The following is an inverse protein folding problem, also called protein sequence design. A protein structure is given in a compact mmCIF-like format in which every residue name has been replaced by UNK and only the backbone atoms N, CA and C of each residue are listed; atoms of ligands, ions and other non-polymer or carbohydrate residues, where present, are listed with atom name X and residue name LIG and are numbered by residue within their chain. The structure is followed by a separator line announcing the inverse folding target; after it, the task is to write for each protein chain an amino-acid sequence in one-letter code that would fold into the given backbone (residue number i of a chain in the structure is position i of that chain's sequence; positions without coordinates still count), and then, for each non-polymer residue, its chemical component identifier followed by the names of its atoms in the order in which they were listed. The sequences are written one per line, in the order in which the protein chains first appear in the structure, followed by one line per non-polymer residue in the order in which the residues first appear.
data_IF_119595818283
#
_entry.id   IF_119595818283
#
_cell.length_a   1.000
_cell.length_b   1.000
_cell.length_c   1.000
_cell.angle_alpha   90.00
_cell.angle_beta   90.00
_cell.angle_gamma   90.00
#
_symmetry.space_group_name_H-M   'P 1'
#
loop_
_entity.id
_entity.type
_entity.pdbx_description
1 polymer ?
#
# COMPACT_ATOMS: atom_id res chain seq x y z
N UNK A 1 -14.13 -22.33 -3.10
CA UNK A 1 -14.46 -20.77 -2.55
C UNK A 1 -13.13 -20.24 -2.87
N UNK A 2 -12.24 -20.53 -1.56
CA UNK A 2 -10.72 -20.06 -1.53
C UNK A 2 -9.73 -20.32 -2.45
N UNK A 3 -10.10 -20.92 -3.99
CA UNK A 3 -9.22 -20.15 -5.09
C UNK A 3 -9.37 -19.24 -5.86
N UNK A 4 -10.43 -19.33 -5.87
CA UNK A 4 -11.40 -18.20 -7.17
C UNK A 4 -11.33 -16.61 -6.01
N UNK A 5 -11.27 -16.78 -4.83
CA UNK A 5 -10.80 -15.59 -3.59
C UNK A 5 -9.65 -15.27 -4.23
N UNK A 6 -8.50 -16.64 -4.40
CA UNK A 6 -7.11 -16.11 -4.25
C UNK A 6 -6.95 -15.57 -5.44
N UNK A 7 -7.32 -16.14 -6.50
CA UNK A 7 -7.24 -15.58 -7.74
C UNK A 7 -7.48 -14.29 -8.04
N UNK A 8 -9.25 -13.60 -7.34
CA UNK A 8 -9.42 -12.65 -7.83
C UNK A 8 -8.42 -11.21 -6.86
N UNK A 9 -7.56 -12.00 -5.75
CA UNK A 9 -7.13 -11.15 -5.21
C UNK A 9 -5.54 -10.64 -5.79
N UNK A 10 -5.01 -12.00 -5.59
CA UNK A 10 -3.86 -12.12 -6.82
C UNK A 10 -3.92 -10.76 -8.11
N UNK A 11 -4.99 -10.94 -9.37
CA UNK A 11 -5.60 -10.33 -10.35
C UNK A 11 -5.57 -8.78 -9.51
N UNK A 12 -6.27 -8.80 -8.53
CA UNK A 12 -6.01 -6.77 -7.85
C UNK A 12 -4.89 -6.38 -7.88
N UNK A 13 -3.94 -7.22 -6.89
CA UNK A 13 -2.61 -6.77 -6.53
C UNK A 13 -1.64 -6.77 -7.82
N UNK A 14 -1.69 -7.63 -9.34
CA UNK A 14 -1.53 -7.39 -10.14
C UNK A 14 -1.70 -5.96 -10.99
N UNK A 15 -2.79 -5.45 -11.31
CA UNK A 15 -3.20 -4.14 -11.88
C UNK A 15 -2.89 -3.09 -10.85
N UNK A 16 -2.55 -3.08 -9.69
CA UNK A 16 -2.24 -1.69 -8.69
C UNK A 16 -1.08 -0.99 -9.01
N UNK A 17 -0.21 -1.66 -9.61
CA UNK A 17 0.98 -0.73 -10.06
C UNK A 17 0.66 0.33 -11.04
N UNK A 18 -0.37 -0.47 -12.03
CA UNK A 18 -0.50 0.16 -13.67
C UNK A 18 -1.69 1.23 -13.41
N UNK A 19 -2.72 1.22 -12.27
CA UNK A 19 -3.55 2.10 -11.83
C UNK A 19 -3.05 3.13 -11.16
N UNK A 20 -1.55 3.19 -9.91
CA UNK A 20 -0.73 3.90 -9.92
C UNK A 20 0.62 4.92 -10.80
N UNK A 21 0.83 3.86 -11.58
CA UNK A 21 1.28 5.18 -12.70
C UNK A 21 0.26 5.48 -13.67
N UNK A 22 -0.96 5.16 -13.92
CA UNK A 22 -1.66 6.16 -14.75
C UNK A 22 -2.30 7.23 -13.46
N UNK A 23 -2.14 7.18 -12.45
CA UNK A 23 -3.03 8.22 -11.58
C UNK A 23 -1.96 9.56 -11.49
N UNK A 24 -0.64 9.21 -11.31
CA UNK A 24 0.81 9.57 -11.53
C UNK A 24 1.50 10.34 -12.47
N UNK A 25 0.56 10.14 -13.81
CA UNK A 25 1.40 10.23 -15.14
C UNK A 25 0.76 11.73 -15.02
N UNK A 26 2.37 12.18 -15.29
CA UNK A 26 2.21 13.45 -15.78
C UNK A 26 2.76 14.61 -14.49
N UNK A 27 2.78 13.86 -13.08
CA UNK A 27 2.66 15.01 -11.68
C UNK A 27 4.33 15.07 -11.54
N UNK A 28 4.90 16.58 -11.73
CA UNK A 28 6.13 17.26 -11.80
C UNK A 28 6.57 16.64 -10.36
N UNK A 29 7.74 17.25 -10.59
CA UNK A 29 8.64 16.33 -9.09
C UNK A 29 8.31 17.32 -7.49
N UNK A 30 7.54 18.36 -8.23
CA UNK A 30 7.42 19.58 -6.71
C UNK A 30 5.70 19.27 -6.29
N UNK A 31 4.92 18.45 -6.94
CA UNK A 31 3.52 18.24 -6.80
C UNK A 31 4.08 16.82 -6.46
N UNK A 32 4.46 15.97 -6.77
CA UNK A 32 5.02 14.57 -6.03
C UNK A 32 5.56 14.66 -4.59
N UNK A 33 5.84 15.87 -4.32
CA UNK A 33 6.41 16.00 -2.82
C UNK A 33 5.71 17.37 -1.86
N UNK A 34 4.70 17.40 -2.60
CA UNK A 34 4.01 18.42 -1.57
C UNK A 34 2.73 17.88 -0.75
N UNK A 35 3.12 17.36 0.44
CA UNK A 35 1.96 17.22 1.32
C UNK A 35 1.25 17.75 1.67
N UNK A 36 -0.40 17.47 1.56
CA UNK A 36 -1.61 18.11 1.43
C UNK A 36 -2.39 19.00 2.88
N UNK A 37 -0.89 18.49 3.84
CA UNK A 37 -1.03 19.14 5.36
C UNK A 37 0.20 18.72 6.09
N UNK A 38 0.61 19.53 6.95
CA UNK A 38 1.77 18.63 7.67
C UNK A 38 2.08 17.54 8.43
N UNK A 39 1.17 16.84 9.03
CA UNK A 39 1.01 15.16 9.05
C UNK A 39 0.44 14.14 8.07
N UNK A 40 0.48 14.81 6.92
CA UNK A 40 -0.04 13.99 5.60
C UNK A 40 1.08 13.45 5.27
N UNK A 41 0.78 12.72 4.28
CA UNK A 41 2.08 12.18 2.88
C UNK A 41 1.46 12.58 2.13
N UNK A 42 2.94 13.06 1.14
CA UNK A 42 2.89 13.61 0.22
C UNK A 42 2.63 11.92 -0.96
N UNK A 43 2.25 12.58 -2.44
CA UNK A 43 2.06 11.20 -3.18
C UNK A 43 3.22 10.19 -3.23
N UNK A 44 4.63 11.28 -3.35
CA UNK A 44 5.59 10.12 -3.29
C UNK A 44 5.94 9.05 -1.69
N UNK A 45 5.38 9.82 -0.66
CA UNK A 45 5.76 9.16 0.66
C UNK A 45 4.47 7.88 0.69
N UNK A 46 3.48 7.91 0.22
CA UNK A 46 2.36 6.75 -0.20
C UNK A 46 2.94 5.39 -1.41
N UNK A 47 4.01 6.34 -2.15
CA UNK A 47 4.77 5.27 -3.01
C UNK A 47 5.59 4.47 -2.44
N UNK A 48 6.70 4.92 -1.44
CA UNK A 48 7.54 4.62 -0.80
C UNK A 48 7.01 3.67 0.22
N UNK A 49 6.13 3.91 0.91
CA UNK A 49 4.87 3.11 2.08
C UNK A 49 4.71 2.23 0.84
N UNK A 50 4.31 2.34 -0.03
CA UNK A 50 3.26 0.96 -0.73
C UNK A 50 4.67 -0.31 -1.24
N UNK A 51 5.57 0.12 -1.44
CA UNK A 51 7.12 -0.54 -1.69
C UNK A 51 7.33 -1.32 -0.77
N UNK A 52 7.81 -0.55 0.29
CA UNK A 52 8.53 -1.30 1.63
C UNK A 52 7.47 -2.24 1.89
N UNK A 53 6.25 -1.97 2.25
CA UNK A 53 5.03 -2.94 2.74
C UNK A 53 4.77 -4.17 1.79
N UNK A 54 5.75 -4.26 0.75
CA UNK A 54 5.43 -5.32 -0.55
C UNK A 54 6.36 -6.16 0.34
N UNK A 55 7.27 -6.31 1.17
CA UNK A 55 9.04 -6.91 1.53
C UNK A 55 9.17 -6.95 2.83
N UNK A 56 8.57 -6.05 3.52
CA UNK A 56 8.28 -5.97 4.66
C UNK A 56 7.57 -6.30 6.10
N UNK A 57 6.23 -5.73 4.99
CA UNK A 57 4.96 -6.11 5.56
C UNK A 57 4.32 -7.55 5.36
N UNK A 58 3.87 -7.24 4.13
CA UNK A 58 2.70 -8.41 3.57
C UNK A 58 3.15 -9.44 3.44
N UNK A 59 4.34 -9.01 2.28
CA UNK A 59 5.26 -10.48 1.68
C UNK A 59 6.14 -10.89 2.63
N UNK A 60 6.80 -10.68 3.82
CA UNK A 60 7.29 -11.17 4.94
C UNK A 60 6.41 -12.10 6.01
N UNK A 61 5.10 -10.83 6.24
CA UNK A 61 4.33 -12.29 6.81
C UNK A 61 3.43 -13.42 6.15
N UNK A 62 3.36 -13.32 5.37
CA UNK A 62 2.82 -14.53 4.13
C UNK A 62 4.24 -15.12 3.99
N UNK A 63 5.62 -15.21 4.10
CA UNK A 63 6.66 -15.75 3.65
C UNK A 63 6.52 -16.78 4.79
N UNK A 64 6.45 -16.17 6.42
CA UNK A 64 6.43 -16.40 8.04
C UNK A 64 5.27 -17.57 7.98
N UNK A 65 4.12 -17.12 7.40
CA UNK A 65 3.42 -17.76 7.42
C UNK A 65 3.42 -19.55 6.27
N UNK A 66 4.06 -19.67 5.11
CA UNK A 66 4.46 -20.55 4.35
C UNK A 66 6.03 -21.54 5.23
N UNK A 67 6.79 -20.61 5.91
CA UNK A 67 7.83 -21.43 6.45
C UNK A 67 7.67 -22.00 7.88
N UNK A 68 6.23 -21.51 8.01
CA UNK A 68 5.70 -22.03 10.08
C UNK A 68 6.36 -21.48 10.91
N UNK A 69 7.30 -20.62 10.54
CA UNK A 69 8.02 -19.81 11.54
C UNK A 69 7.35 -18.77 12.87
N UNK A 70 7.44 -19.02 13.88
CA UNK A 70 7.17 -17.98 15.17
C UNK A 70 6.72 -16.57 15.04
N UNK A 71 7.33 -15.81 14.57
CA UNK A 71 6.51 -14.52 15.13
C UNK A 71 6.50 -13.69 13.72
N UNK A 72 5.78 -12.80 13.73
CA UNK A 72 5.85 -12.01 12.50
C UNK A 72 6.88 -10.52 12.79
N UNK A 73 7.62 -9.81 12.26
CA UNK A 73 9.07 -8.61 12.79
C UNK A 73 7.30 -7.77 12.78
N UNK A 74 7.61 -6.77 13.86
CA UNK A 74 7.18 -5.49 14.60
C UNK A 74 7.94 -4.43 13.46
N UNK A 75 6.52 -3.79 12.67
CA UNK A 75 6.85 -2.65 11.42
C UNK A 75 6.22 -1.45 12.20
N UNK A 76 7.17 -0.16 11.48
CA UNK A 76 6.90 1.38 11.77
C UNK A 76 7.41 2.17 10.63
N UNK A 77 6.12 2.25 10.23
CA UNK A 77 5.96 3.02 8.74
C UNK A 77 6.13 4.20 8.73
N UNK A 78 5.70 5.08 9.97
CA UNK A 78 6.23 5.97 9.75
C UNK A 78 7.74 6.37 10.52
N UNK A 79 8.33 5.72 10.96
CA UNK A 79 9.56 5.84 11.62
C UNK A 79 10.30 5.36 10.02
N UNK A 80 9.99 4.70 8.85
CA UNK A 80 10.26 4.17 7.95
C UNK A 80 10.55 5.29 7.12
N UNK A 81 9.44 6.19 6.91
CA UNK A 81 9.09 7.49 6.29
C UNK A 81 9.91 8.58 6.39
N UNK A 82 10.58 8.80 7.74
CA UNK A 82 11.44 9.32 8.17
C UNK A 82 13.06 8.93 7.81
N UNK A 83 13.50 7.62 8.59
CA UNK A 83 14.62 7.40 8.47
C UNK A 83 15.15 6.87 7.14
N UNK A 84 14.05 6.80 6.24
CA UNK A 84 14.69 6.45 4.67
C UNK A 84 13.91 7.56 3.32
N UNK A 85 13.96 8.34 4.44
CA UNK A 85 13.62 9.85 3.61
C UNK A 85 12.48 9.88 2.22
N UNK A 86 11.71 8.79 2.56
CA UNK A 86 10.59 8.61 1.73
C UNK A 86 10.17 10.04 0.28
N UNK A 87 10.16 11.38 2.22
CA UNK A 87 9.93 13.22 0.93
C UNK A 87 10.99 13.15 0.18
N UNK A 88 12.07 12.73 -0.05
CA UNK A 88 13.18 13.26 -0.55
C UNK A 88 12.90 12.22 -1.85
N UNK A 89 12.26 10.92 -1.98
CA UNK A 89 12.29 10.01 -2.50
C UNK A 89 12.18 10.47 -4.45
N UNK A 90 12.61 9.62 -5.37
CA UNK A 90 12.12 9.94 -6.92
C UNK A 90 10.98 9.46 -6.74
N UNK A 91 9.94 9.52 -7.75
CA UNK A 91 8.21 9.25 -7.38
C UNK A 91 8.96 8.27 -8.64
N UNK A 92 9.51 8.11 -9.64
CA UNK A 92 9.54 7.44 -10.92
C UNK A 92 10.01 5.92 -10.55
N UNK A 93 11.56 6.22 -9.55
CA UNK A 93 12.23 5.45 -8.98
C UNK A 93 11.69 4.43 -8.24
N UNK A 94 10.46 5.24 -7.17
CA UNK A 94 9.35 4.64 -6.05
C UNK A 94 8.59 3.55 -6.86
N UNK A 95 8.15 3.86 -7.67
CA UNK A 95 7.08 3.80 -8.87
C UNK A 95 7.80 1.95 -9.38
N UNK A 96 8.83 2.50 -9.75
CA UNK A 96 9.88 0.95 -10.45
C UNK A 96 10.15 0.39 -9.62
N UNK A 97 10.45 0.44 -7.97
CA UNK A 97 10.71 -0.40 -7.38
C UNK A 97 9.27 -1.02 -6.69
N UNK A 98 8.71 -0.49 -6.40
CA UNK A 98 6.88 -0.81 -6.33
C UNK A 98 6.42 -1.94 -7.26
N UNK A 99 6.57 -1.79 -8.44
CA UNK A 99 6.63 -2.69 -9.67
C UNK A 99 7.39 -3.67 -9.45
N UNK A 100 8.14 -3.66 -9.29
CA UNK A 100 9.61 -4.92 -9.09
C UNK A 100 9.13 -5.71 -7.78
N UNK A 101 9.47 -5.20 -6.49
CA UNK A 101 8.60 -5.87 -5.66
C UNK A 101 7.48 -6.62 -5.50
N UNK A 102 6.45 -5.90 -6.25
CA UNK A 102 4.65 -6.45 -6.32
C UNK A 102 5.24 -7.48 -6.96
N UNK A 103 5.76 -7.71 -8.28
CA UNK A 103 6.12 -9.03 -8.82
C UNK A 103 6.58 -10.27 -8.40
N UNK A 104 7.57 -9.87 -7.37
CA UNK A 104 8.31 -10.99 -6.32
C UNK A 104 7.23 -11.59 -5.69
N UNK A 105 6.53 -10.57 -4.58
CA UNK A 105 5.13 -10.92 -4.10
C UNK A 105 4.19 -11.75 -5.11
N UNK A 106 3.91 -11.60 -6.37
CA UNK A 106 2.73 -11.97 -6.92
C UNK A 106 3.64 -13.49 -7.48
N UNK A 107 4.64 -13.51 -7.66
CA UNK A 107 5.52 -14.95 -7.91
C UNK A 107 5.27 -16.06 -6.51
N UNK A 108 5.91 -15.14 -4.93
CA UNK A 108 5.63 -16.18 -3.65
C UNK A 108 4.09 -16.74 -3.80
N UNK A 109 2.92 -15.55 -4.31
CA UNK A 109 1.61 -16.41 -4.11
C UNK A 109 1.21 -17.00 -4.79
N UNK A 110 2.23 -17.25 -6.55
CA UNK A 110 1.70 -18.23 -6.99
C UNK A 110 2.36 -19.47 -6.83
N UNK A 111 3.65 -19.47 -5.95
CA UNK A 111 4.08 -20.85 -5.57
C UNK A 111 3.50 -21.11 -4.17
N UNK A 112 2.78 -20.74 -3.83
CA UNK A 112 2.31 -21.07 -2.53
C UNK A 112 0.96 -22.23 -2.23
N UNK A 113 1.43 -22.90 -2.11
CA UNK A 113 0.16 -23.95 -1.45
C UNK A 113 -0.56 -23.46 -1.04
N UNK A 114 -1.72 -23.68 -1.58
CA UNK A 114 -3.30 -22.91 -1.05
C UNK A 114 -4.18 -23.68 0.07
N UNK A 115 -3.25 -24.87 0.26
CA UNK A 115 -3.63 -25.47 2.04
C UNK A 115 -2.87 -24.87 3.26
N UNK A 116 -1.77 -24.62 2.76
CA UNK A 116 -0.70 -23.15 3.90
C UNK A 116 -1.35 -21.71 4.03
N UNK A 117 -2.03 -21.31 2.92
CA UNK A 117 -2.69 -19.99 2.87
C UNK A 117 -4.12 -20.27 3.71
N UNK A 118 -4.21 -21.29 3.53
CA UNK A 118 -5.54 -21.81 4.50
C UNK A 118 -5.78 -22.10 5.86
N UNK A 119 -3.90 -22.54 6.42
CA UNK A 119 -4.11 -22.64 7.52
C UNK A 119 -3.85 -21.40 8.29
N UNK A 120 -4.97 -21.84 9.36
CA UNK A 120 -5.07 -20.75 10.78
C UNK A 120 -3.63 -20.71 10.75
N UNK A 121 -2.71 -19.47 10.61
CA UNK A 121 -1.06 -19.05 10.55
C UNK A 121 -1.21 -19.52 12.09
N UNK A 122 -0.44 -20.51 12.38
CA UNK A 122 -0.35 -21.35 13.59
C UNK A 122 -0.97 -20.29 14.88
N UNK A 123 -2.11 -19.93 14.88
CA UNK A 123 -2.45 -19.23 16.11
C UNK A 123 -1.44 -17.70 16.28
N UNK A 124 -1.44 -17.04 15.36
CA UNK A 124 -0.37 -16.26 15.46
C UNK A 124 -1.30 -14.69 15.98
N UNK A 125 -1.48 -14.02 16.97
CA UNK A 125 -2.09 -13.01 17.13
C UNK A 125 -1.49 -11.58 17.02
N UNK A 126 -1.88 -11.13 15.79
CA UNK A 126 -1.59 -9.64 15.22
C UNK A 126 -2.20 -8.40 16.15
N UNK A 127 -1.83 -8.69 17.16
CA UNK A 127 -2.76 -7.77 18.29
C UNK A 127 -4.06 -8.11 18.97
N UNK A 128 -4.88 -7.64 18.66
CA UNK A 128 -6.26 -7.14 18.99
C UNK A 128 -7.19 -7.91 17.64
N UNK A 129 -6.26 -8.65 16.62
CA UNK A 129 -6.93 -9.02 15.46
C UNK A 129 -7.04 -10.65 15.74
N UNK A 130 -5.94 -11.54 16.71
CA UNK A 130 -6.23 -12.89 16.84
C UNK A 130 -5.54 -13.29 15.74
N UNK A 131 -5.56 -15.20 15.59
CA UNK A 131 -5.17 -15.64 14.73
C UNK A 131 -5.37 -14.91 13.37
N UNK A 132 -4.50 -14.68 12.15
CA UNK A 132 -4.86 -14.96 10.93
C UNK A 132 -4.11 -15.77 10.11
N UNK A 133 -4.95 -16.45 9.12
CA UNK A 133 -4.89 -16.76 7.57
C UNK A 133 -3.75 -16.55 6.99
N UNK A 134 -3.12 -16.61 5.90
CA UNK A 134 -2.46 -16.34 4.85
C UNK A 134 -3.56 -15.73 4.09
N UNK A 135 -4.68 -16.26 3.98
CA UNK A 135 -5.78 -15.81 3.16
C UNK A 135 -6.40 -14.43 3.34
N UNK A 136 -6.27 -14.54 4.64
CA UNK A 136 -6.49 -13.02 5.65
C UNK A 136 -5.66 -12.03 5.67
N UNK A 137 -4.08 -12.63 5.26
CA UNK A 137 -3.36 -11.54 5.37
C UNK A 137 -3.36 -11.07 3.77
N UNK A 138 -3.79 -11.84 2.61
CA UNK A 138 -3.80 -11.35 1.12
C UNK A 138 -5.15 -10.50 1.10
N UNK A 139 -5.93 -10.80 1.70
CA UNK A 139 -7.29 -9.81 1.83
C UNK A 139 -7.06 -8.52 2.48
N UNK A 140 -6.44 -8.36 3.68
CA UNK A 140 -5.51 -7.28 4.07
C UNK A 140 -4.89 -6.58 2.98
N UNK A 141 -3.87 -7.34 2.22
CA UNK A 141 -3.32 -6.52 1.31
C UNK A 141 -3.53 -5.52 0.25
N UNK A 142 -5.23 -6.39 -0.65
CA UNK A 142 -5.76 -6.07 -1.45
C UNK A 142 -6.57 -4.71 -0.93
N UNK A 143 -7.00 -4.39 0.42
CA UNK A 143 -7.80 -3.65 1.17
C UNK A 143 -6.67 -2.58 1.14
N UNK A 144 -5.41 -2.79 1.77
CA UNK A 144 -4.72 -1.66 1.87
C UNK A 144 -4.02 -0.88 0.73
N UNK A 145 -4.26 -1.81 -0.16
CA UNK A 145 -3.95 -1.22 -0.99
C UNK A 145 -5.19 0.23 -2.04
N UNK A 146 -6.06 -0.20 -1.70
CA UNK A 146 -7.27 0.69 -1.84
C UNK A 146 -7.91 1.75 -1.30
N UNK A 147 -7.30 1.37 0.18
CA UNK A 147 -6.89 2.50 1.53
C UNK A 147 -6.43 3.64 0.71
N UNK A 148 -4.69 3.35 0.69
CA UNK A 148 -3.90 4.04 0.02
C UNK A 148 -4.25 4.39 -1.30
N UNK A 149 -4.41 4.08 -2.38
CA UNK A 149 -5.09 4.63 -3.62
C UNK A 149 -6.30 5.59 -3.34
N UNK A 150 -7.06 5.14 -2.45
CA UNK A 150 -8.39 6.11 -2.16
C UNK A 150 -7.41 7.69 -1.04
N UNK A 151 -6.61 7.41 -0.34
CA UNK A 151 -5.57 8.51 0.79
C UNK A 151 -5.21 9.69 -1.00
N UNK A 152 -3.85 8.70 -1.56
CA UNK A 152 -3.18 9.19 -2.63
C UNK A 152 -4.12 10.25 -3.81
N UNK A 153 -5.49 10.01 -4.20
CA UNK A 153 -6.50 10.69 -5.02
C UNK A 153 -6.91 11.75 -3.62
N UNK A 154 -7.33 11.33 -3.08
CA UNK A 154 -7.55 12.64 -1.69
C UNK A 154 -6.34 13.48 -1.58
N UNK A 155 -5.01 13.02 -1.72
CA UNK A 155 -4.08 14.31 -1.19
C UNK A 155 -3.85 15.01 -3.17
N UNK A 156 -3.86 14.13 -4.25
CA UNK A 156 -4.10 15.11 -5.66
C UNK A 156 -4.85 16.04 -5.08
N UNK A 157 -6.16 15.99 -4.76
CA UNK A 157 -7.39 16.67 -5.10
C UNK A 157 -6.60 17.94 -3.96
N UNK A 158 -6.51 17.66 -3.39
CA UNK A 158 -6.14 18.83 -2.04
C UNK A 158 -5.00 19.82 -2.57
N UNK A 159 -4.02 18.55 -2.79
CA UNK A 159 -2.46 20.07 -3.69
C UNK A 159 -3.59 20.52 -4.76
N UNK A 160 -4.16 19.86 -5.51
CA UNK A 160 -4.55 20.85 -6.87
C UNK A 160 -5.67 22.02 -6.26
N UNK A 161 -6.29 21.50 -5.08
CA UNK A 161 -7.43 23.06 -4.78
C UNK A 161 -6.40 23.62 -4.04
N UNK A 162 -5.62 23.67 -3.27
CA UNK A 162 -4.57 24.66 -2.81
C UNK A 162 -3.94 25.34 -3.77
N UNK A 163 -3.39 24.71 -5.30
CA UNK A 163 -2.63 25.47 -5.72
C UNK A 163 -3.51 26.03 -6.79
N UNK A 164 -4.91 26.38 -6.70
CA UNK A 164 -5.77 26.83 -7.05
C UNK A 164 -6.61 28.37 -7.04
N UNK A 165 -5.86 28.18 -5.92
CA UNK A 165 -6.24 29.29 -4.84
C UNK A 165 -6.07 30.95 -5.33
N UNK A 166 -7.27 32.03 -5.67
CA UNK A 166 -8.20 31.82 -4.78
C UNK A 166 -9.58 31.21 -5.51
N UNK A 167 -8.99 30.48 -6.60
CA UNK A 167 -10.37 30.08 -7.70
C UNK A 167 -10.98 29.04 -6.20
N UNK A 168 -12.43 28.63 -6.23
CA UNK A 168 -12.87 28.08 -5.91
C UNK A 168 -13.35 26.74 -6.44
N UNK A 169 -13.05 25.75 -5.38
CA UNK A 169 -13.29 24.18 -6.16
C UNK A 169 -14.64 23.89 -5.16
N UNK A 170 -15.40 24.23 -4.02
CA UNK A 170 -16.19 23.59 -3.81
C UNK A 170 -17.35 23.29 -4.21
N UNK A 171 -17.79 23.68 -5.52
CA UNK A 171 -18.63 23.19 -6.50
C UNK A 171 -18.72 21.83 -6.73
N UNK A 172 -17.12 21.21 -6.67
CA UNK A 172 -17.22 19.92 -7.03
C UNK A 172 -17.28 19.29 -5.83
N UNK A 173 -17.99 19.86 -5.10
CA UNK A 173 -18.50 18.83 -3.83
C UNK A 173 -17.29 18.41 -2.39
N UNK A 174 -17.32 18.29 -1.34
CA UNK A 174 -16.05 17.81 -0.11
C UNK A 174 -15.48 16.93 -0.85
N UNK A 175 -14.11 17.46 -0.71
CA UNK A 175 -12.56 16.47 -0.77
C UNK A 175 -12.60 15.29 0.43
N UNK A 176 -12.75 14.03 -0.51
CA UNK A 176 -13.04 12.78 0.71
C UNK A 176 -12.07 12.78 1.22
N UNK A 177 -12.17 12.21 2.75
CA UNK A 177 -10.41 12.19 3.75
C UNK A 177 -9.91 13.32 3.91
N UNK A 178 -10.58 13.75 5.19
CA UNK A 178 -9.72 14.48 6.29
C UNK A 178 -8.66 13.53 6.65
N UNK A 179 -7.73 13.61 6.48
CA UNK A 179 -6.51 12.81 7.59
C UNK A 179 -6.47 13.19 8.80
N UNK A 180 -6.59 11.77 9.67
CA UNK A 180 -5.76 11.28 10.75
C UNK A 180 -6.52 9.89 10.82
N UNK A 181 -5.54 8.81 10.16
CA UNK A 181 -5.44 7.63 10.68
C UNK A 181 -4.55 7.73 11.71
#
# INVERSE_FOLDING_TARGET
MSDALLADARRALEHMPAVLEALLSGLDHEAARTRPAPNEWSPVEIICHLRDEETEDFGARVRVILEGAAEFVKIDPERWAVERGYQEASLPEALAGFRARRQDSLRLLASAPSELLRALGASRPLGRLGPLSGLDLVAAWVAHDRIHLAQLAGALARNWASRWAPLRSEYAGPIPYPTSV
#
